data_IF_963037130033
#
_entry.id   IF_963037130033
#
_cell.length_a   1.000
_cell.length_b   1.000
_cell.length_c   1.000
_cell.angle_alpha   90.00
_cell.angle_beta   90.00
_cell.angle_gamma   90.00
#
_symmetry.space_group_name_H-M   'P 1'
#
loop_
_entity.id
_entity.type
_entity.pdbx_description
1 polymer ?
#
# COMPACT_ATOMS: atom_id res chain seq x y z
N UNK A 1 22.87 -1.51 18.83
CA UNK A 1 22.69 -1.78 17.97
C UNK A 1 21.25 -2.82 17.87
N UNK A 2 21.31 -4.00 19.07
CA UNK A 2 19.93 -4.68 18.52
C UNK A 2 18.91 -4.47 19.18
N UNK A 3 18.75 -3.47 19.64
CA UNK A 3 17.39 -2.52 20.08
C UNK A 3 16.60 -2.25 19.44
N UNK A 4 17.22 -1.27 18.47
CA UNK A 4 16.61 -0.61 16.80
C UNK A 4 16.00 -1.33 16.17
N UNK A 5 16.81 -2.06 16.09
CA UNK A 5 16.91 -3.33 15.26
C UNK A 5 15.41 -4.58 15.23
N UNK A 6 15.63 -4.54 17.04
CA UNK A 6 13.66 -5.63 17.59
C UNK A 6 13.08 -4.68 17.63
N UNK A 7 13.26 -2.84 17.54
CA UNK A 7 11.86 -2.19 17.64
C UNK A 7 11.24 -1.62 16.12
N UNK A 8 12.32 -1.80 15.28
CA UNK A 8 12.17 -1.90 13.84
C UNK A 8 11.39 -2.93 13.08
N UNK A 9 11.63 -4.05 14.02
CA UNK A 9 11.09 -5.54 13.61
C UNK A 9 9.36 -5.69 14.37
N UNK A 10 9.19 -5.38 15.12
CA UNK A 10 8.20 -4.93 16.07
C UNK A 10 7.32 -4.18 15.69
N UNK A 11 7.77 -3.31 15.46
CA UNK A 11 7.15 -2.11 14.06
C UNK A 11 6.54 -3.04 12.93
N UNK A 12 7.30 -3.54 12.69
CA UNK A 12 6.92 -4.36 10.90
C UNK A 12 6.18 -5.27 10.82
N UNK A 13 6.42 -6.06 12.04
CA UNK A 13 5.45 -7.11 12.20
C UNK A 13 4.25 -6.65 12.60
N UNK A 14 4.06 -5.96 13.73
CA UNK A 14 3.02 -5.18 14.08
C UNK A 14 2.00 -4.55 12.78
N UNK A 15 2.37 -3.93 12.06
CA UNK A 15 1.97 -3.05 10.40
C UNK A 15 1.52 -3.76 10.02
N UNK A 16 2.32 -5.07 9.73
CA UNK A 16 1.69 -5.96 8.49
C UNK A 16 0.69 -6.57 8.94
N UNK A 17 0.51 -7.01 10.55
CA UNK A 17 -0.59 -7.60 10.69
C UNK A 17 -2.08 -6.38 11.14
N UNK A 18 -1.57 -5.70 11.54
CA UNK A 18 -2.75 -4.80 11.85
C UNK A 18 -3.21 -4.45 9.96
N UNK A 19 -2.23 -4.14 8.96
CA UNK A 19 -2.91 -4.13 7.81
C UNK A 19 -4.00 -4.84 6.86
N UNK A 20 -3.37 -6.37 7.57
CA UNK A 20 -4.35 -7.24 7.24
C UNK A 20 -5.90 -7.18 7.98
N UNK A 21 -5.99 -6.80 8.69
CA UNK A 21 -6.95 -7.39 10.27
C UNK A 21 -7.86 -5.81 10.49
N UNK A 22 -7.22 -4.86 10.43
CA UNK A 22 -8.02 -3.35 10.57
C UNK A 22 -6.73 -2.18 10.07
N UNK A 23 -7.23 -1.97 9.12
CA UNK A 23 -6.30 -0.47 8.61
C UNK A 23 -6.25 0.68 9.47
N UNK A 24 -8.09 1.05 10.11
CA UNK A 24 -7.87 1.97 10.78
C UNK A 24 -7.08 2.11 11.66
N UNK A 25 -6.60 0.70 12.96
CA UNK A 25 -6.04 0.89 13.73
C UNK A 25 -4.47 1.19 13.16
N UNK A 26 -4.30 1.47 12.37
CA UNK A 26 -2.52 1.94 12.12
C UNK A 26 -2.69 3.10 11.98
N UNK A 27 -3.53 3.81 12.41
CA UNK A 27 -3.63 5.58 12.88
C UNK A 27 -2.77 5.49 13.93
N UNK A 28 -2.36 4.85 15.02
CA UNK A 28 -1.60 4.99 15.91
C UNK A 28 -0.13 4.19 15.50
N UNK A 29 0.44 3.77 14.52
CA UNK A 29 1.35 3.79 13.81
C UNK A 29 2.30 5.21 13.18
N UNK A 30 1.04 6.06 12.87
CA UNK A 30 1.98 7.59 12.15
C UNK A 30 1.65 8.45 13.38
N UNK A 31 2.81 9.49 12.90
CA UNK A 31 2.89 10.96 13.62
C UNK A 31 1.84 11.60 13.24
N UNK A 32 1.31 12.19 13.81
CA UNK A 32 0.40 13.58 13.46
C UNK A 32 1.50 14.34 12.53
N UNK A 33 2.21 14.70 12.16
CA UNK A 33 2.89 15.15 10.90
C UNK A 33 3.17 13.96 9.76
N UNK A 34 2.86 12.78 10.07
CA UNK A 34 2.91 11.54 8.81
C UNK A 34 2.98 12.32 7.34
N UNK A 35 3.55 11.76 6.30
CA UNK A 35 3.37 11.85 5.04
C UNK A 35 3.05 10.45 4.25
N UNK A 36 2.41 10.31 3.63
CA UNK A 36 1.85 9.35 2.74
C UNK A 36 2.18 9.40 1.17
N UNK A 37 2.77 8.79 0.44
CA UNK A 37 2.66 8.97 -1.39
C UNK A 37 2.72 7.32 -1.70
N UNK A 38 1.78 7.08 -2.81
CA UNK A 38 1.74 5.88 -3.19
C UNK A 38 2.02 5.87 -4.66
N UNK A 39 2.26 4.91 -5.21
CA UNK A 39 2.77 4.78 -6.92
C UNK A 39 2.18 3.30 -7.79
N UNK A 40 1.40 3.50 -8.95
CA UNK A 40 1.20 1.63 -9.16
C UNK A 40 1.88 2.17 -10.47
N UNK A 41 2.82 1.62 -10.44
CA UNK A 41 3.10 1.52 -12.34
C UNK A 41 2.81 0.65 -13.15
N UNK A 42 2.37 0.97 -14.57
CA UNK A 42 1.99 0.19 -15.18
C UNK A 42 2.71 -0.83 -15.29
N UNK A 43 1.86 -1.76 -16.10
CA UNK A 43 2.91 -2.80 -17.12
C UNK A 43 3.69 -1.80 -18.43
N UNK A 44 4.81 -2.50 -18.95
CA UNK A 44 4.98 -1.91 -20.01
C UNK A 44 4.53 -2.77 -21.85
N UNK A 45 4.18 -3.81 -21.33
CA UNK A 45 3.52 -4.46 -22.55
C UNK A 45 2.28 -3.69 -23.12
N UNK A 46 1.63 -3.21 -21.90
CA UNK A 46 -0.29 -2.44 -22.17
C UNK A 46 -0.18 -2.08 -23.51
N UNK A 47 0.56 -1.48 -24.01
CA UNK A 47 0.19 -0.37 -24.91
C UNK A 47 0.81 -0.24 -26.22
N UNK A 48 1.14 -1.51 -27.07
CA UNK A 48 1.55 -1.54 -28.21
C UNK A 48 1.15 -0.49 -29.76
N UNK A 49 -0.05 -0.35 -29.16
CA UNK A 49 -1.05 0.56 -29.84
C UNK A 49 -1.57 1.77 -29.69
N UNK A 50 -1.32 2.02 -28.23
CA UNK A 50 -1.88 3.57 -27.57
C UNK A 50 -0.99 4.57 -27.95
N UNK A 51 -1.15 5.87 -28.80
CA UNK A 51 0.17 6.80 -28.83
C UNK A 51 0.07 7.18 -27.03
N UNK A 52 2.02 7.35 -27.93
CA UNK A 52 2.55 8.22 -26.48
C UNK A 52 1.89 8.82 -26.41
N UNK A 53 1.44 8.90 -24.59
CA UNK A 53 1.12 9.71 -23.77
C UNK A 53 2.03 10.52 -23.72
N UNK A 54 1.35 11.94 -23.73
CA UNK A 54 2.19 13.50 -23.51
C UNK A 54 2.84 13.06 -21.94
N UNK A 55 4.59 13.39 -22.12
CA UNK A 55 4.87 12.90 -20.69
C UNK A 55 4.62 13.39 -19.60
N UNK A 56 3.31 13.65 -19.26
CA UNK A 56 2.86 13.95 -17.97
C UNK A 56 2.85 12.78 -17.34
N UNK A 57 3.69 12.27 -16.43
CA UNK A 57 3.70 11.24 -14.94
C UNK A 57 2.32 11.92 -14.44
N UNK A 58 1.73 10.90 -13.67
CA UNK A 58 0.47 11.31 -12.75
C UNK A 58 1.30 12.08 -11.74
N UNK A 59 0.66 12.93 -11.18
CA UNK A 59 1.17 13.24 -10.09
C UNK A 59 0.77 12.69 -8.94
N UNK A 60 2.09 12.76 -8.20
CA UNK A 60 1.80 11.28 -7.16
C UNK A 60 0.70 12.20 -6.15
N UNK A 61 -0.05 11.51 -5.08
CA UNK A 61 -1.06 11.90 -4.54
C UNK A 61 0.19 11.97 -2.94
N UNK A 62 -0.10 13.15 -2.69
CA UNK A 62 0.78 13.38 -1.20
C UNK A 62 -0.47 13.39 -0.03
N UNK A 63 -0.61 12.88 1.13
CA UNK A 63 -1.03 12.87 1.89
C UNK A 63 -0.57 13.22 3.14
N UNK A 64 -1.10 14.02 3.90
CA UNK A 64 -0.20 14.86 4.94
C UNK A 64 -1.03 14.56 6.06
N UNK A 65 -0.98 13.82 7.71
CA UNK A 65 -1.12 14.05 8.82
C UNK A 65 -1.68 12.50 8.63
N UNK A 66 -1.69 12.18 9.72
CA UNK A 66 -2.57 10.64 10.33
C UNK A 66 -3.98 10.36 9.79
N UNK A 67 -4.85 11.34 9.92
CA UNK A 67 -6.25 11.00 8.88
C UNK A 67 -6.11 11.05 7.85
N UNK A 68 -5.42 11.60 6.77
CA UNK A 68 -5.38 11.70 5.56
C UNK A 68 -4.23 10.79 5.13
N UNK A 69 -3.48 10.37 6.15
CA UNK A 69 -3.02 8.95 5.75
C UNK A 69 -3.37 7.89 5.73
N UNK A 70 -4.21 7.35 6.84
CA UNK A 70 -5.42 6.23 7.02
C UNK A 70 -6.45 6.34 5.87
N UNK A 71 -7.15 7.42 5.69
CA UNK A 71 -7.71 7.47 4.32
C UNK A 71 -7.32 7.00 2.94
N UNK A 72 -6.05 7.37 3.00
CA UNK A 72 -5.45 6.89 1.40
C UNK A 72 -5.26 5.44 1.74
N UNK A 73 -4.67 4.61 2.62
CA UNK A 73 -4.65 3.56 2.84
C UNK A 73 -6.03 2.35 3.05
N UNK A 74 -7.12 3.24 3.30
CA UNK A 74 -8.37 2.42 3.34
C UNK A 74 -8.51 2.24 2.00
N UNK A 75 -8.24 3.68 1.39
CA UNK A 75 -8.36 3.70 -0.74
C UNK A 75 -8.14 2.41 -1.27
N UNK A 76 -6.94 1.94 -0.93
CA UNK A 76 -6.09 1.34 -1.36
C UNK A 76 -6.91 0.13 -2.11
N UNK A 77 -6.41 -0.22 -3.07
CA UNK A 77 -7.15 -1.31 -4.28
C UNK A 77 -6.62 -2.59 -3.45
N UNK A 78 -6.18 -3.07 -2.64
CA UNK A 78 -5.85 -3.91 -1.94
C UNK A 78 -6.49 -4.52 -0.67
N UNK A 79 -7.08 -5.81 -0.89
CA UNK A 79 -7.63 -6.71 -0.42
C UNK A 79 -6.72 -7.87 0.44
N UNK A 80 -6.06 -8.31 1.55
CA UNK A 80 -4.88 -9.15 1.72
C UNK A 80 -6.12 -10.39 2.07
N UNK A 81 -7.28 -9.96 2.49
CA UNK A 81 -8.30 -10.94 2.95
C UNK A 81 -8.25 -12.31 1.97
N UNK A 82 -7.59 -12.15 0.67
CA UNK A 82 -7.97 -13.47 -0.10
C UNK A 82 -7.17 -14.36 0.47
N UNK A 83 -7.24 -14.60 1.36
CA UNK A 83 -6.70 -16.16 1.77
C UNK A 83 -7.87 -17.07 1.27
N UNK A 84 -7.64 -17.59 0.33
CA UNK A 84 -8.26 -18.65 -0.14
C UNK A 84 -8.29 -19.83 0.80
N UNK A 85 -9.22 -20.12 1.69
CA UNK A 85 -9.68 -20.89 2.79
C UNK A 85 -10.46 -21.91 2.31
N UNK A 86 -10.00 -22.34 1.10
CA UNK A 86 -10.03 -23.60 0.11
C UNK A 86 -9.00 -24.26 0.83
N UNK A 87 -9.93 -25.44 1.93
CA UNK A 87 -9.43 -26.14 2.85
C UNK A 87 -9.08 -27.69 2.07
N UNK A 88 -9.03 -27.88 0.41
CA UNK A 88 -8.80 -28.71 -0.35
C UNK A 88 -7.71 -27.96 -1.41
N UNK A 89 -7.38 -26.81 -1.41
CA UNK A 89 -6.07 -26.81 -2.02
C UNK A 89 -4.74 -27.16 -1.28
N UNK A 90 -4.74 -28.65 -1.44
CA UNK A 90 -3.92 -29.72 -0.58
C UNK A 90 -2.44 -29.09 -0.82
N UNK A 91 -1.94 -28.74 0.14
CA UNK A 91 -0.24 -28.72 0.31
C UNK A 91 0.59 -28.10 -0.74
N UNK A 92 0.03 -27.38 -2.04
CA UNK A 92 0.86 -26.79 -2.74
C UNK A 92 1.20 -25.80 -2.97
N UNK A 93 1.76 -25.31 -1.83
CA UNK A 93 2.61 -23.79 -1.41
C UNK A 93 1.68 -22.98 -1.17
N UNK A 94 1.52 -22.89 -0.03
CA UNK A 94 1.41 -21.58 0.89
C UNK A 94 1.96 -20.16 0.15
N UNK A 95 1.37 -19.42 -0.48
CA UNK A 95 2.74 -18.26 -0.67
C UNK A 95 3.03 -18.04 0.51
N UNK A 96 3.57 -18.47 1.58
CA UNK A 96 4.16 -17.70 2.52
C UNK A 96 4.92 -16.50 1.97
N UNK A 97 4.16 -15.44 2.43
CA UNK A 97 4.41 -14.23 1.78
C UNK A 97 6.13 -13.96 1.85
N UNK A 98 6.71 -13.82 0.32
CA UNK A 98 8.01 -13.92 0.82
C UNK A 98 8.73 -12.01 1.00
N UNK A 99 8.75 -12.41 2.54
CA UNK A 99 8.64 -10.60 3.04
C UNK A 99 10.14 -10.63 3.02
N UNK A 100 10.78 -9.65 1.71
CA UNK A 100 12.50 -9.07 2.36
C UNK A 100 12.26 -8.00 2.87
N UNK A 101 13.51 -7.73 3.67
CA UNK A 101 13.03 -6.63 4.13
C UNK A 101 14.72 -5.98 4.48
N UNK A 102 15.02 -4.24 4.46
CA UNK A 102 16.32 -3.88 5.28
C UNK A 102 15.94 -2.62 5.96
N UNK A 103 17.28 -2.04 6.62
CA UNK A 103 17.09 -1.00 7.57
C UNK A 103 18.19 -0.37 7.47
N UNK A 104 18.25 0.73 7.46
CA UNK A 104 19.14 1.93 7.78
C UNK A 104 19.29 3.00 8.73
N UNK A 105 19.50 3.19 9.51
CA UNK A 105 20.04 3.96 10.54
C UNK A 105 20.44 5.60 10.37
N UNK A 106 19.72 6.58 10.36
CA UNK A 106 20.23 8.01 9.97
C UNK A 106 20.85 8.46 11.45
N UNK A 107 22.17 8.16 11.84
CA UNK A 107 22.69 8.43 13.26
C UNK A 107 22.28 9.63 13.37
N UNK A 108 22.49 10.94 12.46
CA UNK A 108 22.21 12.63 12.51
C UNK A 108 21.42 13.25 12.64
N UNK A 109 19.81 12.31 11.97
CA UNK A 109 18.48 12.77 12.42
C UNK A 109 17.96 11.55 13.40
N UNK A 110 18.78 10.73 13.85
CA UNK A 110 18.17 9.93 15.15
C UNK A 110 16.47 9.02 14.57
N UNK A 111 16.71 9.15 12.89
CA UNK A 111 15.47 8.16 12.27
C UNK A 111 16.14 7.07 11.67
N UNK A 112 15.25 6.07 12.07
CA UNK A 112 15.24 4.60 11.30
C UNK A 112 15.21 4.43 9.63
N UNK A 113 15.50 4.04 8.74
CA UNK A 113 14.96 4.10 7.40
C UNK A 113 14.37 2.41 7.51
N UNK A 114 13.54 1.96 6.84
CA UNK A 114 12.54 0.27 6.96
C UNK A 114 12.25 0.58 5.35
N UNK A 115 12.79 -0.36 5.15
CA UNK A 115 12.01 -1.01 3.32
C UNK A 115 11.70 -2.51 3.91
N UNK A 116 10.55 -2.60 3.00
CA UNK A 116 10.11 -4.25 3.47
C UNK A 116 9.96 -3.92 1.74
N UNK A 117 10.02 -5.09 1.26
CA UNK A 117 9.59 -5.73 -0.27
C UNK A 117 8.61 -7.13 -0.03
N UNK A 118 7.42 -7.01 -0.78
CA UNK A 118 6.67 -8.31 -0.82
C UNK A 118 6.01 -8.16 -1.75
N UNK A 119 5.29 -9.95 -2.24
CA UNK A 119 4.98 -10.15 -3.65
C UNK A 119 2.99 -10.34 -2.82
N UNK A 120 2.29 -9.36 -3.81
CA UNK A 120 1.13 -9.13 -3.56
C UNK A 120 0.17 -9.40 -4.83
N UNK A 121 -0.84 -9.89 -4.38
CA UNK A 121 -2.20 -10.18 -5.87
C UNK A 121 -2.50 -8.88 -5.95
N UNK A 122 -2.57 -8.68 -6.94
CA UNK A 122 -3.58 -6.96 -7.70
C UNK A 122 -4.68 -7.62 -7.87
N UNK A 123 -5.86 -7.02 -7.86
CA UNK A 123 -6.86 -6.90 -8.66
C UNK A 123 -6.72 -6.81 -10.01
N UNK A 124 -7.43 -7.80 -10.60
CA UNK A 124 -7.19 -7.42 -12.02
C UNK A 124 -8.48 -6.09 -12.46
N UNK A 125 -8.23 -5.09 -11.96
CA UNK A 125 -9.17 -3.96 -12.48
C UNK A 125 -9.94 -4.39 -14.06
N UNK A 126 -11.10 -4.50 -13.97
CA UNK A 126 -11.73 -4.21 -14.93
C UNK A 126 -11.52 -2.66 -15.87
N UNK A 127 -11.72 -2.44 -16.95
CA UNK A 127 -11.29 -1.51 -17.74
C UNK A 127 -11.44 -0.14 -17.40
N UNK A 128 -12.15 0.24 -16.18
CA UNK A 128 -12.48 1.34 -15.11
C UNK A 128 -11.08 1.77 -15.19
N UNK A 129 -10.03 1.55 -15.08
CA UNK A 129 -8.75 1.61 -14.34
C UNK A 129 -8.10 3.57 -14.55
N UNK A 130 -9.03 3.97 -15.53
CA UNK A 130 -8.57 5.29 -15.63
C UNK A 130 -9.47 6.35 -14.13
N UNK A 131 -10.70 5.73 -13.28
CA UNK A 131 -10.58 6.87 -12.24
C UNK A 131 -10.08 7.05 -11.32
N UNK A 132 -8.65 5.82 -10.74
CA UNK A 132 -8.08 6.17 -9.24
C UNK A 132 -6.91 6.82 -9.29
N UNK A 133 -5.99 6.57 -10.84
CA UNK A 133 -5.15 7.91 -11.00
C UNK A 133 -5.20 9.41 -10.93
N UNK A 134 -6.52 9.38 -10.85
CA UNK A 134 -6.83 11.27 -11.13
C UNK A 134 -7.31 11.78 -10.08
N UNK A 135 -7.42 10.97 -9.08
CA UNK A 135 -8.51 11.52 -7.60
C UNK A 135 -9.34 12.61 -7.83
N UNK A 136 -9.93 12.91 -9.03
CA UNK A 136 -10.87 13.69 -9.77
C UNK A 136 -12.41 13.19 -9.31
N UNK A 137 -13.15 13.07 -8.25
CA UNK A 137 -14.23 12.77 -7.99
C UNK A 137 -15.42 13.71 -8.69
N UNK A 138 -15.80 13.29 -9.80
CA UNK A 138 -16.61 13.89 -10.66
C UNK A 138 -18.01 13.64 -10.33
N UNK A 139 -18.59 14.50 -10.14
CA UNK A 139 -20.06 14.35 -9.69
C UNK A 139 -20.82 14.27 -11.03
N UNK A 140 -20.75 13.20 -11.82
CA UNK A 140 -21.41 13.39 -12.96
C UNK A 140 -23.40 12.40 -13.05
N UNK A 141 -24.51 13.14 -12.40
CA UNK A 141 -25.55 12.90 -12.96
C UNK A 141 -25.83 12.40 -14.05
N UNK A 142 -25.64 10.71 -14.33
CA UNK A 142 -26.40 10.68 -15.91
C UNK A 142 -27.50 8.84 -15.82
N UNK A 143 -28.38 9.13 -16.05
CA UNK A 143 -29.48 8.55 -16.21
C UNK A 143 -29.77 7.59 -17.79
N UNK A 144 -28.51 6.71 -17.50
CA UNK A 144 -28.47 5.73 -18.77
C UNK A 144 -29.04 3.99 -18.71
N UNK A 145 -29.99 3.90 -19.51
CA UNK A 145 -30.31 2.52 -19.91
C UNK A 145 -29.44 0.90 -19.99
N UNK A 146 -30.36 0.26 -19.37
CA UNK A 146 -30.40 -1.21 -19.11
C UNK A 146 -30.36 -1.86 -20.51
N UNK A 147 -28.46 -2.41 -20.53
CA UNK A 147 -28.09 -3.19 -21.13
C UNK A 147 -28.15 -4.24 -21.21
N UNK A 148 -28.49 -5.72 -21.32
CA UNK A 148 -28.75 -7.67 -21.18
C UNK A 148 -27.05 -7.96 -21.52
N UNK A 149 -26.62 -8.62 -20.24
CA UNK A 149 -25.48 -8.76 -20.22
C UNK A 149 -25.16 -10.31 -20.81
N UNK A 150 -24.20 -9.80 -21.66
CA UNK A 150 -23.49 -10.96 -22.26
C UNK A 150 -22.49 -11.44 -21.22
N UNK A 151 -22.15 -13.24 -20.72
CA UNK A 151 -21.18 -13.52 -20.10
C UNK A 151 -19.88 -13.28 -20.24
N UNK A 152 -19.19 -12.66 -19.03
CA UNK A 152 -17.84 -12.41 -19.22
C UNK A 152 -16.99 -13.19 -19.74
N UNK A 153 -16.20 -13.54 -20.15
CA UNK A 153 -14.82 -14.03 -20.80
C UNK A 153 -14.13 -14.91 -19.74
N UNK A 154 -14.31 -16.21 -19.98
CA UNK A 154 -13.71 -17.07 -19.18
C UNK A 154 -12.33 -16.95 -18.56
N UNK A 155 -11.36 -16.48 -17.62
CA UNK A 155 -10.23 -16.35 -17.16
C UNK A 155 -9.22 -14.98 -17.02
N UNK A 156 -9.63 -14.19 -16.12
CA UNK A 156 -8.73 -13.18 -15.94
C UNK A 156 -7.72 -14.05 -15.19
N UNK A 157 -6.99 -14.48 -14.88
CA UNK A 157 -5.62 -14.99 -14.11
C UNK A 157 -5.33 -13.81 -12.69
N UNK A 158 -5.44 -14.13 -12.04
CA UNK A 158 -4.39 -13.08 -10.71
C UNK A 158 -3.38 -12.52 -11.05
N UNK A 159 -3.27 -10.85 -11.08
CA UNK A 159 -1.89 -10.60 -11.38
C UNK A 159 -1.07 -10.29 -10.38
N UNK A 160 -0.01 -10.81 -10.36
CA UNK A 160 0.92 -10.10 -8.80
C UNK A 160 1.81 -9.08 -9.19
N UNK A 161 2.09 -8.19 -8.16
CA UNK A 161 2.50 -7.20 -7.95
C UNK A 161 3.75 -7.23 -7.06
N UNK A 162 4.68 -6.73 -7.00
CA UNK A 162 6.00 -6.47 -5.83
C UNK A 162 5.57 -5.40 -5.37
N UNK A 163 4.81 -5.15 -4.30
CA UNK A 163 5.26 -4.07 -3.40
C UNK A 163 6.00 -3.69 -2.84
N UNK A 164 6.83 -2.95 -2.37
CA UNK A 164 7.89 -1.89 -2.05
C UNK A 164 7.40 -1.09 -0.90
N UNK A 165 7.66 -0.96 0.05
CA UNK A 165 7.34 -0.26 0.81
C UNK A 165 8.37 0.22 2.10
N UNK A 166 8.92 1.48 2.17
CA UNK A 166 9.45 2.53 2.27
C UNK A 166 9.05 3.10 4.03
N UNK A 167 9.66 3.11 4.88
CA UNK A 167 9.23 4.20 6.20
C UNK A 167 10.52 4.93 6.54
N UNK A 168 9.89 6.06 7.30
CA UNK A 168 11.41 6.61 8.18
C UNK A 168 10.30 6.61 9.36
N UNK A 169 11.11 6.12 10.78
CA UNK A 169 10.86 6.17 11.77
C UNK A 169 11.07 6.57 12.77
N UNK A 170 10.27 6.91 13.70
CA UNK A 170 11.02 7.84 14.77
C UNK A 170 10.35 7.30 15.61
N UNK A 171 10.89 7.73 17.22
CA UNK A 171 10.32 7.59 18.30
C UNK A 171 9.47 8.15 18.85
N UNK A 172 8.38 8.08 19.45
CA UNK A 172 7.96 8.91 19.68
C UNK A 172 7.31 10.01 20.58
N UNK A 173 8.73 9.76 21.29
CA UNK A 173 9.01 10.65 22.48
C UNK A 173 9.68 11.93 21.46
N UNK A 174 10.22 11.79 20.50
CA UNK A 174 10.78 13.43 19.62
C UNK A 174 9.69 14.60 19.78
N UNK A 175 8.40 14.10 19.53
CA UNK A 175 7.24 14.58 19.26
C UNK A 175 6.12 15.26 21.00
N UNK A 176 5.75 16.48 21.07
CA UNK A 176 5.13 16.34 22.20
C UNK A 176 3.76 15.63 21.57
N UNK A 177 3.21 16.06 20.87
CA UNK A 177 2.00 15.67 20.61
C UNK A 177 1.67 14.07 20.16
N UNK A 178 2.51 13.32 19.70
CA UNK A 178 2.96 12.41 19.50
C UNK A 178 3.31 11.27 21.11
N UNK A 179 3.71 12.15 21.67
CA UNK A 179 4.20 11.76 22.92
C UNK A 179 3.03 11.53 24.18
N UNK A 180 1.91 12.62 23.92
CA UNK A 180 1.23 13.03 25.31
C UNK A 180 -0.16 11.88 24.27
N UNK A 181 -0.20 12.04 22.93
CA UNK A 181 -1.20 11.07 22.60
C UNK A 181 -1.35 9.55 23.06
N UNK A 182 -2.54 9.15 23.76
CA UNK A 182 -2.55 7.65 24.13
C UNK A 182 -3.12 6.51 22.98
N UNK A 183 -2.10 5.67 23.07
CA UNK A 183 -1.70 4.72 22.30
C UNK A 183 -1.16 4.28 20.89
N UNK A 184 -0.82 5.81 20.95
CA UNK A 184 0.58 6.03 20.17
C UNK A 184 1.88 5.15 20.02
N UNK A 185 1.48 4.07 19.25
CA UNK A 185 3.01 3.35 19.10
C UNK A 185 4.87 3.82 19.33
N UNK A 186 5.20 3.30 20.30
CA UNK A 186 6.43 3.68 20.55
C UNK A 186 7.61 4.12 19.98
N UNK A 187 7.68 3.35 18.21
CA UNK A 187 7.88 4.11 17.11
C UNK A 187 6.92 4.74 15.99
N UNK A 188 6.97 5.56 15.48
CA UNK A 188 5.95 5.77 14.68
C UNK A 188 6.59 6.41 13.32
N UNK A 189 6.00 6.30 12.45
CA UNK A 189 6.32 6.37 10.77
C UNK A 189 5.94 7.82 10.47
N UNK A 190 7.11 8.73 10.01
CA UNK A 190 7.18 10.34 10.20
C UNK A 190 6.57 10.40 8.11
N UNK A 191 7.19 9.03 7.55
CA UNK A 191 7.00 9.46 6.34
C UNK A 191 6.71 7.75 6.18
N UNK A 192 5.84 7.45 5.02
CA UNK A 192 5.26 6.08 3.84
C UNK A 192 5.63 6.31 2.86
N UNK A 193 6.18 5.20 2.13
CA UNK A 193 6.05 5.52 0.50
C UNK A 193 5.74 3.90 -0.04
N UNK A 194 4.86 3.69 -0.36
CA UNK A 194 4.39 2.22 -1.31
C UNK A 194 4.64 2.51 -2.81
N UNK A 195 5.41 1.55 -3.48
CA UNK A 195 5.57 1.50 -4.87
C UNK A 195 4.82 0.02 -5.19
N UNK A 196 4.25 -0.34 -6.23
CA UNK A 196 3.48 -1.29 -6.68
C UNK A 196 4.09 -1.57 -8.17
N UNK A 197 4.54 -2.66 -8.44
CA UNK A 197 5.37 -2.90 -9.60
C UNK A 197 5.02 -3.91 -10.22
N UNK A 198 4.11 -4.30 -11.48
CA UNK A 198 3.67 -5.28 -12.10
C UNK A 198 4.56 -6.30 -12.61
N UNK A 199 4.67 -7.87 -11.67
CA UNK A 199 5.59 -8.75 -12.20
C UNK A 199 5.77 -9.26 -13.78
N UNK A 200 6.32 -9.55 -14.30
CA UNK A 200 5.94 -10.29 -15.55
C UNK A 200 5.02 -11.18 -15.61
N UNK A 201 4.65 -11.51 -16.25
CA UNK A 201 4.03 -13.27 -16.58
C UNK A 201 4.95 -14.10 -17.01
#
# INVERSE_FOLDING_TARGET
MNEKHAAAMHFLERYLSTFIVDRSDLASAYSHTATFSFQILRPPYASATAKPPSASRPPATHHHGRVDVIAALLDLPYDLSVRDDDPEAGERGSLKQAIDWDFCWAREAGDLLLLCTSIVPMPVGDEREEDWATGAGGKGKGKGKERAADEPPNGEGSRFCACEQRFVLRSRDWDEEDRSTPGVWPFVAVAHHMLFRPLPR
#
